data_IF_805482432078
#
_entry.id   IF_805482432078
#
_cell.length_a   1.000
_cell.length_b   1.000
_cell.length_c   1.000
_cell.angle_alpha   90.00
_cell.angle_beta   90.00
_cell.angle_gamma   90.00
#
_symmetry.space_group_name_H-M   'P 1'
#
loop_
_entity.id
_entity.type
_entity.pdbx_description
1 polymer ?
#
# COMPACT_ATOMS: atom_id res chain seq x y z
N UNK A 1 -30.43 -18.26 13.27
CA UNK A 1 -29.14 -18.66 13.60
C UNK A 1 -28.54 -19.39 12.54
N UNK A 2 -27.74 -18.42 11.79
CA UNK A 2 -26.87 -19.20 10.74
C UNK A 2 -25.27 -19.30 11.58
N UNK A 3 -24.93 -20.52 11.70
CA UNK A 3 -23.10 -20.98 11.84
C UNK A 3 -22.80 -19.96 10.60
N UNK A 4 -22.49 -19.08 11.13
CA UNK A 4 -21.24 -18.76 9.61
C UNK A 4 -19.79 -19.79 9.71
N UNK A 5 -19.68 -20.33 8.46
CA UNK A 5 -19.04 -21.18 8.33
C UNK A 5 -17.31 -20.41 8.98
N UNK A 6 -16.52 -21.47 9.40
CA UNK A 6 -15.43 -20.55 9.92
C UNK A 6 -14.61 -20.26 8.81
N UNK A 7 -14.39 -19.06 8.53
CA UNK A 7 -13.60 -18.42 7.19
C UNK A 7 -12.02 -19.54 6.91
N UNK A 8 -12.10 -21.16 5.95
CA UNK A 8 -11.22 -21.24 5.83
C UNK A 8 -9.86 -20.86 5.40
N UNK A 9 -9.23 -20.63 5.87
CA UNK A 9 -7.44 -19.30 5.48
C UNK A 9 -7.29 -20.23 4.45
N UNK A 10 -7.17 -20.34 2.59
CA UNK A 10 -6.33 -21.12 1.92
C UNK A 10 -5.04 -20.75 1.49
N UNK A 11 -4.02 -21.30 1.20
CA UNK A 11 -3.06 -21.10 0.99
C UNK A 11 -3.11 -20.03 -0.44
N UNK A 12 -3.96 -20.30 -1.32
CA UNK A 12 -4.26 -19.76 -2.72
C UNK A 12 -4.57 -18.03 -2.24
N UNK A 13 -5.82 -17.80 -1.72
CA UNK A 13 -5.94 -16.71 -0.68
C UNK A 13 -4.86 -16.07 0.16
N UNK A 14 -3.94 -16.74 1.03
CA UNK A 14 -2.94 -16.02 1.08
C UNK A 14 -1.95 -15.41 -0.20
N UNK A 15 -1.78 -16.47 -0.69
CA UNK A 15 -0.77 -15.98 -2.31
C UNK A 15 -1.48 -14.57 -2.82
N UNK A 16 -2.83 -14.96 -3.13
CA UNK A 16 -3.34 -13.43 -3.68
C UNK A 16 -3.12 -12.23 -2.99
N UNK A 17 -3.60 -12.50 -1.61
CA UNK A 17 -3.21 -11.43 -0.69
C UNK A 17 -1.86 -11.14 -0.30
N UNK A 18 -0.92 -11.85 -0.56
CA UNK A 18 0.93 -11.35 -0.56
C UNK A 18 1.33 -10.79 -1.86
N UNK A 19 0.45 -10.71 -2.85
CA UNK A 19 0.32 -10.68 -4.19
C UNK A 19 -0.23 -9.50 -4.44
N UNK A 20 -0.77 -8.85 -3.67
CA UNK A 20 -1.55 -7.68 -3.53
C UNK A 20 -0.86 -6.77 -2.56
N UNK A 21 -0.36 -7.50 -1.52
CA UNK A 21 0.37 -6.33 -0.87
C UNK A 21 1.79 -6.11 -1.23
N UNK A 22 2.24 -6.93 -2.28
CA UNK A 22 3.64 -6.58 -3.02
C UNK A 22 3.58 -5.70 -4.34
N UNK A 23 2.26 -5.53 -4.53
CA UNK A 23 1.89 -4.81 -5.85
C UNK A 23 2.75 -3.61 -5.66
N UNK A 24 3.63 -3.01 -7.01
CA UNK A 24 4.23 -1.32 -7.12
C UNK A 24 3.24 -0.20 -6.65
N UNK A 25 2.91 0.29 -6.00
CA UNK A 25 2.22 1.55 -5.96
C UNK A 25 0.88 1.05 -4.94
N UNK A 26 0.66 0.29 -4.52
CA UNK A 26 -0.20 -0.71 -3.48
C UNK A 26 -1.34 0.65 -2.69
N UNK A 27 -0.18 1.06 -1.54
CA UNK A 27 -0.28 1.97 -0.99
C UNK A 27 -1.01 3.25 -0.88
N UNK A 28 -0.58 3.78 -2.77
CA UNK A 28 -1.08 4.76 -3.31
C UNK A 28 -2.06 4.17 -4.15
N UNK A 29 -2.60 3.14 -4.58
CA UNK A 29 -3.76 2.53 -4.86
C UNK A 29 -4.96 3.04 -4.11
N UNK A 30 -5.88 3.32 -4.22
CA UNK A 30 -7.00 2.81 -2.85
C UNK A 30 -7.56 1.90 -3.58
N UNK A 31 -7.92 0.72 -2.85
CA UNK A 31 -8.84 -0.54 -3.17
C UNK A 31 -9.85 -0.35 -3.97
N UNK A 32 -10.36 1.12 -4.20
CA UNK A 32 -11.68 1.17 -4.94
C UNK A 32 -11.72 2.43 -5.70
N UNK A 33 -11.03 3.03 -6.46
CA UNK A 33 -10.92 3.44 -7.99
C UNK A 33 -10.93 3.12 -8.58
N UNK A 34 -11.98 2.93 -9.32
CA UNK A 34 -12.75 1.90 -10.64
C UNK A 34 -12.27 3.23 -11.49
N UNK A 35 -11.50 2.66 -12.81
CA UNK A 35 -10.74 3.48 -13.89
C UNK A 35 -12.03 4.55 -14.05
N UNK A 36 -13.21 4.27 -13.95
CA UNK A 36 -14.12 5.07 -13.94
C UNK A 36 -14.57 6.60 -13.50
N UNK A 37 -14.24 6.38 -11.77
CA UNK A 37 -14.54 7.42 -10.79
C UNK A 37 -12.90 7.70 -10.93
N UNK A 38 -11.79 7.08 -11.04
CA UNK A 38 -10.75 8.37 -11.29
C UNK A 38 -11.05 9.26 -12.65
N UNK A 39 -11.75 8.97 -13.82
CA UNK A 39 -12.42 9.93 -14.79
C UNK A 39 -12.93 10.71 -13.99
N UNK A 40 -13.89 10.53 -13.77
CA UNK A 40 -14.99 11.47 -13.53
C UNK A 40 -14.44 12.57 -12.25
N UNK A 41 -13.33 12.18 -11.18
CA UNK A 41 -12.50 12.58 -10.27
C UNK A 41 -11.78 14.21 -11.71
N UNK A 42 -10.97 13.83 -12.37
CA UNK A 42 -10.38 14.55 -13.30
C UNK A 42 -11.12 15.48 -14.06
N UNK A 43 -12.21 14.74 -14.24
CA UNK A 43 -13.29 15.80 -15.33
C UNK A 43 -13.40 17.11 -14.23
N UNK A 44 -14.09 16.40 -13.22
CA UNK A 44 -15.10 17.45 -11.52
C UNK A 44 -13.39 18.94 -11.50
N UNK A 45 -12.44 18.37 -11.45
CA UNK A 45 -10.94 18.94 -11.71
C UNK A 45 -10.84 19.95 -12.52
N UNK A 46 -10.73 19.47 -13.77
CA UNK A 46 -10.71 20.41 -15.08
C UNK A 46 -12.14 21.35 -15.17
N UNK A 47 -12.87 21.27 -14.66
CA UNK A 47 -14.27 21.40 -14.69
C UNK A 47 -13.91 22.70 -13.91
N UNK A 48 -13.63 22.59 -12.46
CA UNK A 48 -13.42 23.82 -11.78
C UNK A 48 -12.30 24.36 -11.78
N UNK A 49 -10.96 23.86 -12.53
CA UNK A 49 -10.00 24.85 -13.14
C UNK A 49 -10.21 25.84 -14.39
N UNK A 50 -10.86 25.14 -15.13
CA UNK A 50 -11.69 26.07 -15.96
C UNK A 50 -12.58 27.32 -16.02
N UNK A 51 -13.74 27.04 -14.23
CA UNK A 51 -13.70 27.98 -13.83
C UNK A 51 -13.28 29.22 -12.86
N UNK A 52 -11.73 28.21 -12.33
CA UNK A 52 -11.39 29.06 -12.03
C UNK A 52 -9.92 30.00 -12.69
N UNK A 53 -9.26 29.58 -13.86
CA UNK A 53 -8.51 29.90 -14.57
C UNK A 53 -8.77 30.25 -16.20
N UNK A 54 -9.97 29.81 -16.50
CA UNK A 54 -9.85 29.82 -17.80
C UNK A 54 -9.70 28.24 -18.69
N UNK A 55 -10.07 28.12 -19.73
CA UNK A 55 -10.17 26.71 -20.66
C UNK A 55 -9.40 25.73 -20.09
N UNK A 56 -9.32 24.86 -19.52
CA UNK A 56 -9.00 23.61 -19.39
C UNK A 56 -8.85 22.83 -20.50
N UNK A 57 -7.83 22.12 -21.11
CA UNK A 57 -7.02 21.09 -21.88
C UNK A 57 -7.44 19.59 -21.33
N UNK A 58 -7.40 18.79 -21.11
CA UNK A 58 -7.34 17.21 -20.37
C UNK A 58 -6.66 16.65 -21.62
N UNK A 59 -5.48 15.63 -21.27
CA UNK A 59 -4.64 14.99 -21.82
C UNK A 59 -4.10 13.75 -21.24
N UNK A 60 -5.10 12.86 -21.59
CA UNK A 60 -4.95 11.00 -21.25
C UNK A 60 -3.30 10.57 -21.62
N UNK A 61 -2.57 10.29 -20.51
CA UNK A 61 -1.65 9.70 -20.75
C UNK A 61 -1.97 8.11 -21.19
N UNK A 62 -0.96 6.97 -21.59
CA UNK A 62 -1.35 5.64 -22.06
C UNK A 62 -1.41 4.84 -20.85
N UNK A 63 -1.92 4.05 -21.10
CA UNK A 63 -2.68 2.82 -19.68
C UNK A 63 -1.01 2.20 -19.47
N UNK A 64 -0.45 2.02 -17.80
CA UNK A 64 0.56 1.54 -17.60
C UNK A 64 1.68 3.09 -17.28
N UNK A 65 1.09 4.39 -17.68
CA UNK A 65 2.57 5.39 -17.88
C UNK A 65 2.25 5.53 -15.99
N UNK A 66 3.24 6.26 -15.57
CA UNK A 66 3.49 6.59 -14.45
C UNK A 66 2.32 7.88 -13.53
N UNK A 67 2.23 8.76 -14.52
CA UNK A 67 1.17 9.08 -14.10
C UNK A 67 -0.71 9.18 -15.22
N UNK A 68 -1.48 9.70 -14.11
CA UNK A 68 -2.85 9.56 -15.25
C UNK A 68 -3.18 10.29 -16.31
N UNK A 69 -2.32 11.57 -16.80
CA UNK A 69 -2.85 12.54 -17.49
C UNK A 69 -2.21 13.82 -17.04
N UNK A 70 -2.45 15.01 -17.92
CA UNK A 70 -1.80 16.28 -17.80
C UNK A 70 -3.52 17.27 -18.03
N UNK A 71 -3.65 18.05 -17.37
CA UNK A 71 -4.32 19.48 -17.54
C UNK A 71 -3.81 20.84 -17.47
N UNK A 72 -3.94 21.29 -18.38
CA UNK A 72 -3.39 22.27 -19.51
C UNK A 72 -4.44 23.98 -19.20
N UNK A 73 -3.96 24.27 -18.48
CA UNK A 73 -4.37 25.93 -18.35
C UNK A 73 -3.92 27.28 -19.51
N UNK A 74 -4.54 28.04 -19.61
CA UNK A 74 -3.68 29.22 -20.26
C UNK A 74 -2.90 29.73 -19.48
N UNK A 75 -2.04 30.19 -19.81
CA UNK A 75 -0.45 30.68 -19.49
C UNK A 75 0.76 29.68 -19.37
N UNK A 76 1.15 29.23 -20.13
CA UNK A 76 2.12 27.81 -19.63
C UNK A 76 1.62 27.05 -18.30
N UNK A 77 0.61 26.75 -18.15
CA UNK A 77 0.48 25.74 -16.43
C UNK A 77 -0.48 24.73 -16.99
N UNK A 78 0.85 23.41 -16.81
CA UNK A 78 0.78 22.22 -17.10
C UNK A 78 0.13 21.27 -15.50
N UNK A 79 -0.82 21.10 -15.24
CA UNK A 79 -1.00 20.43 -13.61
C UNK A 79 -0.62 18.79 -14.07
N UNK A 80 0.65 18.00 -13.68
CA UNK A 80 0.13 16.71 -14.11
C UNK A 80 -1.16 16.39 -12.85
N UNK A 81 -1.22 15.16 -13.59
CA UNK A 81 -2.27 14.15 -12.26
C UNK A 81 -1.62 12.76 -11.88
N UNK A 82 -1.40 12.41 -10.75
CA UNK A 82 -0.63 11.95 -10.29
C UNK A 82 -2.26 9.97 -10.43
N UNK A 83 -0.78 9.04 -10.60
CA UNK A 83 -1.70 7.71 -11.56
C UNK A 83 -3.33 7.39 -10.74
N UNK A 84 -3.46 7.48 -9.61
CA UNK A 84 -4.47 7.25 -8.95
C UNK A 84 -5.53 8.66 -8.33
N UNK A 85 -4.86 9.57 -9.45
CA UNK A 85 -6.46 11.02 -8.91
C UNK A 85 -6.45 11.57 -7.22
N UNK A 86 -5.66 11.37 -6.66
CA UNK A 86 -5.51 11.86 -5.39
C UNK A 86 -4.67 13.25 -5.16
N UNK A 87 -3.56 12.91 -6.19
CA UNK A 87 -2.35 13.83 -6.58
C UNK A 87 -2.10 14.79 -7.34
N UNK A 88 -1.73 16.26 -7.19
CA UNK A 88 -1.23 16.83 -8.75
C UNK A 88 -0.14 17.77 -8.39
N UNK A 89 0.73 17.78 -9.60
CA UNK A 89 1.59 18.87 -9.02
C UNK A 89 2.17 19.70 -10.48
N UNK A 90 2.82 20.62 -10.48
CA UNK A 90 3.03 21.28 -11.57
C UNK A 90 4.13 20.97 -12.09
N UNK A 91 3.80 20.56 -13.82
CA UNK A 91 5.64 20.42 -14.34
C UNK A 91 6.26 21.65 -14.50
N UNK A 92 6.05 22.92 -14.70
CA UNK A 92 7.16 23.44 -13.81
C UNK A 92 6.20 24.66 -13.31
N UNK A 93 7.57 25.70 -12.66
CA UNK A 93 6.76 26.61 -11.82
C UNK A 93 5.98 27.80 -12.49
N UNK A 94 4.36 28.07 -11.53
CA UNK A 94 3.47 28.14 -12.15
C UNK A 94 3.80 29.73 -12.95
N UNK A 95 3.77 30.28 -14.13
CA UNK A 95 3.68 31.76 -14.49
C UNK A 95 2.33 32.28 -14.00
N UNK A 96 1.91 31.64 -13.16
CA UNK A 96 0.81 32.56 -12.88
C UNK A 96 0.45 33.89 -11.43
N UNK A 97 0.17 34.70 -11.88
CA UNK A 97 0.35 35.51 -10.55
C UNK A 97 -0.45 35.00 -9.48
N UNK A 98 -0.05 35.40 -8.40
CA UNK A 98 -0.33 34.93 -6.95
C UNK A 98 -1.90 34.74 -6.38
N UNK A 99 -2.53 35.68 -7.05
CA UNK A 99 -4.23 35.76 -7.00
C UNK A 99 -4.85 34.58 -8.31
N UNK A 100 -4.08 33.87 -9.49
CA UNK A 100 -4.61 33.21 -9.91
C UNK A 100 -4.41 31.80 -9.76
N UNK A 101 -3.01 31.87 -8.62
CA UNK A 101 -2.26 30.70 -8.46
C UNK A 101 -3.10 30.40 -7.25
N UNK A 102 -3.62 31.44 -6.43
CA UNK A 102 -4.25 30.68 -5.01
C UNK A 102 -5.65 30.42 -5.31
N UNK A 103 -6.54 30.87 -6.90
CA UNK A 103 -7.79 30.54 -6.87
C UNK A 103 -7.51 28.61 -7.60
N UNK A 104 -6.56 28.47 -8.11
CA UNK A 104 -6.24 27.56 -8.87
C UNK A 104 -6.02 25.88 -7.51
N UNK A 105 -5.28 26.88 -6.80
CA UNK A 105 -5.16 25.84 -5.70
C UNK A 105 -6.13 25.62 -4.68
N UNK A 106 -7.44 26.10 -4.39
CA UNK A 106 -8.48 26.30 -3.74
C UNK A 106 -9.05 25.35 -4.83
N UNK A 107 -9.43 25.57 -6.16
CA UNK A 107 -10.25 24.05 -7.05
C UNK A 107 -9.94 23.23 -6.77
N UNK A 108 -8.40 22.77 -6.85
CA UNK A 108 -7.80 21.53 -6.80
C UNK A 108 -8.05 21.05 -5.18
N UNK A 109 -7.81 21.82 -4.29
CA UNK A 109 -8.48 21.31 -3.00
C UNK A 109 -10.05 21.21 -2.78
N UNK A 110 -10.38 21.84 -3.62
CA UNK A 110 -12.51 21.40 -3.64
C UNK A 110 -12.74 20.41 -4.24
N UNK A 111 -11.76 20.09 -4.63
CA UNK A 111 -12.16 18.60 -5.13
C UNK A 111 -11.58 17.34 -4.92
N UNK A 112 -10.71 17.35 -3.39
CA UNK A 112 -10.50 16.33 -2.74
C UNK A 112 -8.72 15.97 -3.39
N UNK A 113 -8.45 16.77 -4.73
CA UNK A 113 -7.04 16.51 -4.60
C UNK A 113 -5.58 17.15 -3.66
N UNK A 114 -4.49 16.84 -3.61
CA UNK A 114 -3.69 17.46 -2.59
C UNK A 114 -2.38 17.93 -3.44
N UNK A 115 -1.74 18.77 -3.63
CA UNK A 115 -0.98 19.27 -4.42
C UNK A 115 0.68 19.41 -4.05
N UNK A 116 1.36 18.35 -5.04
CA UNK A 116 2.47 17.90 -4.52
C UNK A 116 3.65 19.09 -4.58
N UNK A 117 4.99 19.41 -4.47
CA UNK A 117 6.03 20.52 -4.77
C UNK A 117 6.24 20.22 -6.22
N UNK A 118 6.32 19.02 -7.05
CA UNK A 118 6.98 18.70 -8.48
C UNK A 118 6.25 16.94 -8.57
N UNK A 119 6.56 17.43 -10.47
CA UNK A 119 6.35 15.90 -10.97
C UNK A 119 6.98 14.82 -10.26
N UNK A 120 7.82 14.80 -9.83
CA UNK A 120 9.05 13.86 -9.03
C UNK A 120 8.31 12.92 -7.82
N UNK A 121 7.88 14.23 -6.96
CA UNK A 121 7.21 13.70 -5.91
C UNK A 121 5.65 12.99 -6.40
N UNK A 122 4.99 13.16 -7.61
CA UNK A 122 3.72 11.89 -8.46
C UNK A 122 4.15 11.32 -8.77
N UNK A 123 5.07 10.89 -9.00
CA UNK A 123 5.80 9.27 -9.27
C UNK A 123 6.39 8.62 -7.90
N UNK A 124 4.95 7.16 -7.64
CA UNK A 124 5.33 6.96 -6.71
C UNK A 124 6.69 6.47 -6.11
N UNK A 125 7.27 6.90 -5.26
CA UNK A 125 8.48 6.74 -4.88
C UNK A 125 8.51 5.15 -4.37
N UNK A 126 8.96 4.18 -5.62
CA UNK A 126 8.81 2.77 -4.92
C UNK A 126 10.36 2.66 -4.05
N UNK A 127 10.09 2.43 -2.58
CA UNK A 127 10.78 2.16 -1.84
C UNK A 127 12.14 1.78 -2.37
N UNK A 128 12.65 2.43 -2.39
CA UNK A 128 14.23 2.21 -2.62
C UNK A 128 14.79 1.05 -1.84
N UNK A 129 14.58 -0.39 -1.87
CA UNK A 129 15.18 -1.09 -1.18
C UNK A 129 13.44 -1.53 -0.79
N UNK A 130 12.67 -2.53 -1.70
CA UNK A 130 11.75 -3.27 -0.92
C UNK A 130 12.63 -4.55 -0.98
N UNK A 131 12.22 -5.18 0.60
CA UNK A 131 13.44 -6.27 0.94
C UNK A 131 12.58 -7.39 0.43
N UNK A 132 13.90 -8.06 -0.15
CA UNK A 132 13.66 -9.57 -0.44
C UNK A 132 12.84 -9.86 0.02
N UNK A 133 11.57 -10.92 -0.60
CA UNK A 133 10.65 -11.41 0.50
C UNK A 133 10.66 -12.68 0.41
N UNK A 134 10.58 -13.25 1.39
CA UNK A 134 10.70 -14.81 1.80
C UNK A 134 9.75 -15.77 1.04
N UNK A 135 8.50 -15.10 0.66
CA UNK A 135 8.08 -15.92 -0.19
C UNK A 135 7.86 -15.03 -1.22
N UNK A 136 8.03 -15.34 -2.20
CA UNK A 136 7.53 -15.07 -3.96
C UNK A 136 6.59 -15.80 -4.83
N UNK A 137 5.96 -16.64 -4.30
CA UNK A 137 4.94 -17.70 -5.15
C UNK A 137 4.02 -16.97 -5.71
N UNK A 138 3.71 -17.57 -6.67
CA UNK A 138 2.62 -17.02 -7.37
C UNK A 138 0.99 -17.68 -7.59
N UNK A 139 1.20 -18.67 -6.85
CA UNK A 139 0.20 -20.04 -6.48
C UNK A 139 0.13 -20.18 -5.32
N UNK A 140 -1.23 -20.84 -4.83
CA UNK A 140 -1.15 -21.70 -3.76
C UNK A 140 -0.50 -22.66 -3.45
N UNK A 141 -0.18 -23.48 -4.44
CA UNK A 141 0.80 -25.06 -4.74
C UNK A 141 2.06 -23.99 -4.17
N UNK A 142 2.50 -23.70 -4.80
CA UNK A 142 4.14 -22.51 -4.82
C UNK A 142 3.94 -22.32 -3.68
N UNK A 143 2.64 -21.79 -3.27
CA UNK A 143 3.00 -20.47 -1.40
C UNK A 143 3.08 -21.97 -0.36
N UNK A 144 2.58 -23.12 -0.51
CA UNK A 144 2.58 -23.87 0.25
C UNK A 144 3.48 -25.18 0.32
N UNK A 145 4.62 -25.23 -0.73
CA UNK A 145 5.54 -25.20 -1.38
C UNK A 145 6.97 -24.57 -0.59
N UNK A 146 6.81 -23.51 -0.25
CA UNK A 146 7.86 -22.17 0.29
C UNK A 146 8.10 -22.42 1.43
N UNK A 147 6.14 -22.05 2.29
CA UNK A 147 5.77 -22.03 3.49
C UNK A 147 6.48 -23.52 4.44
N UNK A 148 6.08 -24.66 3.54
CA UNK A 148 6.39 -25.98 4.71
C UNK A 148 8.38 -26.39 4.71
N UNK A 149 9.50 -25.54 3.68
CA UNK A 149 10.05 -25.08 3.57
C UNK A 149 11.34 -24.24 4.28
N UNK A 150 10.30 -23.61 4.81
CA UNK A 150 11.08 -22.47 5.80
C UNK A 150 11.53 -23.41 7.13
N UNK A 151 13.07 -22.34 7.65
CA UNK A 151 13.49 -23.11 8.90
C UNK A 151 12.50 -23.73 10.07
N UNK A 152 12.73 -24.81 10.09
CA UNK A 152 12.34 -25.24 11.58
C UNK A 152 12.07 -25.09 12.95
N UNK A 153 13.26 -24.29 12.82
CA UNK A 153 14.02 -23.80 14.26
C UNK A 153 13.69 -22.22 14.92
N UNK A 154 14.23 -22.66 15.88
CA UNK A 154 13.94 -21.15 16.74
C UNK A 154 12.33 -20.31 16.40
N UNK A 155 12.02 -19.31 16.96
CA UNK A 155 10.76 -18.82 16.35
C UNK A 155 10.20 -18.33 15.03
N UNK A 156 11.04 -18.64 14.07
CA UNK A 156 10.65 -19.23 12.76
C UNK A 156 9.90 -20.36 12.38
N UNK A 157 10.70 -21.58 12.87
CA UNK A 157 9.88 -22.99 13.25
C UNK A 157 8.31 -23.00 13.90
N UNK A 158 8.58 -22.00 15.29
CA UNK A 158 6.98 -21.77 15.74
C UNK A 158 5.92 -21.26 14.81
N UNK A 159 6.77 -19.93 14.15
CA UNK A 159 5.42 -19.34 13.25
C UNK A 159 5.27 -20.54 11.84
N UNK A 160 5.88 -20.73 11.24
CA UNK A 160 5.77 -21.62 10.18
C UNK A 160 4.60 -22.32 10.50
N UNK A 161 4.75 -23.36 11.96
CA UNK A 161 4.09 -24.63 11.97
C UNK A 161 3.00 -23.89 12.37
N UNK A 162 2.60 -22.82 13.10
CA UNK A 162 1.29 -21.92 12.60
C UNK A 162 0.91 -21.32 11.61
N UNK A 163 1.48 -21.01 10.79
CA UNK A 163 1.15 -20.54 9.41
C UNK A 163 0.25 -22.50 8.53
N UNK A 164 1.34 -23.07 8.56
CA UNK A 164 0.85 -24.62 8.37
C UNK A 164 -0.55 -24.95 9.01
N UNK A 165 -0.62 -24.99 9.87
CA UNK A 165 -1.82 -25.55 10.68
C UNK A 165 -3.23 -24.31 10.54
N UNK A 166 -2.88 -23.00 10.30
CA UNK A 166 -3.98 -22.47 10.33
C UNK A 166 -4.42 -22.70 8.12
N UNK A 167 -3.42 -22.76 7.35
CA UNK A 167 -3.73 -23.46 5.54
C UNK A 167 -4.38 -24.79 5.69
N UNK A 168 -4.48 -25.83 6.84
CA UNK A 168 -4.35 -27.16 6.56
C UNK A 168 -3.47 -27.74 6.15
N UNK A 169 -1.95 -27.57 6.59
CA UNK A 169 -1.13 -28.14 5.57
C UNK A 169 -0.13 -29.23 6.54
N UNK A 170 0.11 -29.97 6.00
CA UNK A 170 1.37 -30.91 6.46
C UNK A 170 2.54 -29.88 7.50
N UNK A 171 2.64 -30.46 8.52
CA UNK A 171 3.68 -29.12 9.81
C UNK A 171 5.33 -30.18 9.44
N UNK A 172 4.94 -31.67 8.93
CA UNK A 172 6.49 -31.92 8.39
C UNK A 172 7.49 -31.15 7.53
N UNK A 173 8.75 -31.19 8.29
CA UNK A 173 9.68 -30.54 7.55
C UNK A 173 10.10 -31.60 6.22
N UNK A 174 10.33 -29.85 5.43
CA UNK A 174 10.92 -30.61 4.12
C UNK A 174 11.84 -30.26 3.60
N UNK A 175 13.08 -31.22 3.74
CA UNK A 175 14.29 -30.81 2.69
C UNK A 175 14.59 -29.53 2.02
N UNK A 176 14.90 -28.42 2.49
CA UNK A 176 15.65 -27.81 1.54
C UNK A 176 15.23 -26.65 1.58
N UNK A 177 16.10 -25.82 1.78
CA UNK A 177 15.69 -23.77 2.17
C UNK A 177 15.74 -23.05 0.60
N UNK A 178 14.24 -22.20 0.84
CA UNK A 178 13.85 -21.70 -0.54
C UNK A 178 14.95 -20.80 -0.88
N UNK A 179 15.39 -21.32 -1.99
CA UNK A 179 16.07 -20.28 -2.48
C UNK A 179 16.13 -18.61 -2.17
N UNK A 180 14.86 -18.10 -1.93
CA UNK A 180 14.77 -16.82 -1.33
C UNK A 180 15.39 -16.70 -0.06
N UNK A 181 15.12 -17.54 0.77
CA UNK A 181 15.79 -17.36 2.12
C UNK A 181 17.29 -17.17 2.23
N UNK A 182 17.83 -18.34 1.79
CA UNK A 182 19.48 -18.88 1.45
C UNK A 182 20.33 -17.65 1.75
N UNK A 183 20.17 -16.55 1.00
CA UNK A 183 20.73 -15.30 1.12
C UNK A 183 20.25 -14.43 2.18
N UNK A 184 19.80 -14.14 2.75
CA UNK A 184 18.93 -13.16 4.20
C UNK A 184 19.47 -13.98 5.58
N UNK A 185 19.55 -12.54 5.55
CA UNK A 185 20.06 -12.77 7.47
C UNK A 185 19.03 -13.50 8.23
N UNK A 186 19.08 -14.35 9.18
CA UNK A 186 17.73 -14.66 9.95
C UNK A 186 17.52 -13.97 10.65
N UNK A 187 16.99 -12.75 11.08
CA UNK A 187 16.56 -11.63 11.53
C UNK A 187 15.58 -11.32 10.77
N UNK A 188 16.14 -11.64 9.47
CA UNK A 188 14.91 -10.36 8.19
C UNK A 188 13.97 -11.97 7.86
N UNK A 189 14.70 -13.25 7.62
CA UNK A 189 13.86 -14.29 7.75
C UNK A 189 12.59 -14.06 8.31
N UNK A 190 12.94 -13.87 9.57
CA UNK A 190 12.09 -14.02 11.03
C UNK A 190 11.11 -13.01 10.76
N UNK A 191 11.27 -11.68 10.34
CA UNK A 191 10.29 -10.25 9.74
C UNK A 191 9.63 -10.65 9.06
N UNK A 192 10.07 -11.52 7.95
CA UNK A 192 9.11 -12.03 6.63
C UNK A 192 8.15 -12.91 7.08
N UNK A 193 8.60 -14.36 8.22
CA UNK A 193 7.51 -14.99 8.51
C UNK A 193 6.68 -14.50 9.55
N UNK A 194 6.88 -13.86 9.85
CA UNK A 194 6.15 -12.65 10.88
C UNK A 194 5.00 -11.94 9.69
N UNK A 195 5.53 -11.29 8.98
CA UNK A 195 4.11 -10.84 7.87
C UNK A 195 3.53 -11.87 7.75
N UNK A 196 3.90 -12.92 7.39
CA UNK A 196 3.14 -13.75 6.48
C UNK A 196 2.18 -14.73 7.48
N UNK A 197 2.73 -14.53 9.11
CA UNK A 197 1.36 -14.83 10.47
C UNK A 197 0.74 -13.84 10.34
N UNK A 198 0.54 -12.64 10.08
CA UNK A 198 0.05 -11.73 10.41
C UNK A 198 -0.73 -11.69 8.77
N UNK A 199 -0.88 -12.00 7.80
CA UNK A 199 -1.61 -12.02 6.62
C UNK A 199 -2.25 -12.92 7.14
N UNK A 200 -2.14 -14.35 7.38
CA UNK A 200 -3.07 -15.60 7.70
C UNK A 200 -3.88 -14.62 8.89
N UNK A 201 -3.40 -14.44 9.99
CA UNK A 201 -4.91 -13.78 10.86
C UNK A 201 -5.51 -13.11 10.18
N UNK A 202 -5.02 -11.80 9.44
CA UNK A 202 -5.88 -10.91 8.78
C UNK A 202 -7.24 -11.99 7.65
N UNK A 203 -6.61 -13.02 6.89
CA UNK A 203 -7.30 -13.54 6.37
C UNK A 203 -8.94 -14.33 7.39
N UNK A 204 -8.25 -14.71 8.13
CA UNK A 204 -9.10 -15.20 9.45
C UNK A 204 -10.31 -14.58 9.94
N UNK A 205 -9.57 -13.11 10.64
CA UNK A 205 -10.06 -12.27 11.39
C UNK A 205 -11.51 -11.40 10.03
N UNK A 206 -11.10 -11.24 9.14
CA UNK A 206 -11.93 -10.45 7.76
C UNK A 206 -11.36 -9.12 7.31
N UNK A 207 -12.89 -8.52 6.76
CA UNK A 207 -12.34 -7.42 5.65
C UNK A 207 -11.42 -6.43 6.34
N UNK A 208 -11.65 -6.28 8.19
CA UNK A 208 -10.93 -4.45 8.96
C UNK A 208 -9.94 -5.26 8.33
N UNK A 209 -9.31 -6.60 9.28
CA UNK A 209 -7.83 -6.93 9.41
C UNK A 209 -6.81 -6.92 7.90
N UNK A 210 -7.89 -7.24 6.80
CA UNK A 210 -7.19 -7.49 5.78
C UNK A 210 -6.98 -5.35 5.15
N UNK A 211 -7.47 -4.43 5.81
CA UNK A 211 -7.20 -3.52 5.49
C UNK A 211 -6.48 -2.78 6.31
N UNK A 212 -6.08 -3.42 7.43
CA UNK A 212 -5.10 -3.23 8.47
C UNK A 212 -3.53 -3.54 7.65
N UNK A 213 -3.57 -5.06 7.13
CA UNK A 213 -2.34 -5.81 6.52
C UNK A 213 -2.55 -4.96 5.53
N UNK A 214 -3.05 -4.27 5.18
CA UNK A 214 -2.53 -3.22 3.64
C UNK A 214 -1.74 -2.47 4.24
N UNK A 215 -1.17 -1.65 5.91
CA UNK A 215 -0.57 -0.64 5.87
C UNK A 215 0.18 -1.05 6.91
N UNK A 216 0.44 -1.80 7.46
CA UNK A 216 1.14 -2.58 8.75
C UNK A 216 2.56 -2.25 8.44
N UNK A 217 2.84 -2.57 6.88
CA UNK A 217 4.21 -2.83 6.23
C UNK A 217 5.17 -1.00 6.56
N UNK A 218 3.82 -0.16 5.74
CA UNK A 218 4.03 1.71 6.45
C UNK A 218 4.44 1.70 7.86
N UNK A 219 3.60 1.41 8.50
CA UNK A 219 3.38 1.51 9.93
C UNK A 219 4.70 1.15 10.63
N UNK A 220 5.25 0.42 10.44
CA UNK A 220 6.55 -0.56 10.49
C UNK A 220 7.93 0.48 9.90
N UNK A 221 7.71 0.40 8.80
CA UNK A 221 9.27 1.38 7.84
C UNK A 221 9.35 2.39 7.96
N UNK A 222 7.78 3.39 7.49
CA UNK A 222 7.68 4.73 7.93
C UNK A 222 6.78 5.41 9.44
N UNK A 223 7.42 5.22 10.60
CA UNK A 223 6.38 6.00 11.26
C UNK A 223 5.85 7.26 11.25
N UNK A 224 5.36 7.84 11.99
CA UNK A 224 4.78 8.66 12.44
C UNK A 224 3.68 9.24 10.96
N UNK A 225 4.21 10.43 10.51
CA UNK A 225 3.05 10.96 9.71
C UNK A 225 2.91 10.02 7.96
N UNK A 226 3.72 9.53 7.48
CA UNK A 226 3.07 9.01 6.27
C UNK A 226 2.60 7.36 7.26
N UNK A 227 3.14 6.92 8.01
CA UNK A 227 2.03 5.83 8.32
C UNK A 227 0.38 6.31 8.60
N UNK A 228 0.51 7.97 9.47
CA UNK A 228 -1.27 8.81 9.66
C UNK A 228 -1.61 8.98 8.08
N UNK A 229 -0.62 9.34 7.39
CA UNK A 229 -1.36 9.68 6.01
C UNK A 229 -1.62 8.14 5.17
N UNK A 230 -0.86 6.65 5.55
CA UNK A 230 -1.73 5.51 4.79
C UNK A 230 -2.55 5.34 5.57
N UNK A 231 -3.14 5.42 6.84
CA UNK A 231 -4.06 4.76 7.76
C UNK A 231 -5.59 6.06 7.31
N UNK A 232 -5.15 6.93 7.03
CA UNK A 232 -6.30 8.14 6.67
C UNK A 232 -6.70 8.12 5.49
N UNK A 233 -5.88 7.16 4.50
CA UNK A 233 -6.55 7.56 3.32
C UNK A 233 -6.71 5.52 3.04
N UNK A 234 -6.19 4.95 3.55
CA UNK A 234 -6.99 3.30 3.24
C UNK A 234 -8.66 3.79 4.08
N UNK A 235 -8.53 4.19 5.55
CA UNK A 235 -9.48 4.41 6.32
C UNK A 235 -11.03 5.41 6.11
N UNK A 236 -10.39 6.79 5.05
CA UNK A 236 -10.85 7.55 5.26
C UNK A 236 -11.85 8.38 5.80
N UNK A 237 -10.40 8.46 7.32
CA UNK A 237 -10.90 8.77 8.20
C UNK A 237 -10.51 10.42 8.64
N UNK A 238 -10.63 11.21 9.76
CA UNK A 238 -10.43 12.65 9.80
C UNK A 238 -9.44 12.20 10.41
N UNK A 239 -7.89 13.21 10.47
CA UNK A 239 -6.61 13.34 10.71
C UNK A 239 -6.71 12.84 12.31
N UNK A 240 -7.39 13.09 13.17
CA UNK A 240 -7.39 12.81 14.68
C UNK A 240 -7.55 11.36 14.88
N UNK A 241 -8.84 11.02 13.94
CA UNK A 241 -9.03 9.40 14.08
C UNK A 241 -8.33 8.34 13.40
N UNK A 242 -7.25 8.61 12.82
CA UNK A 242 -6.13 8.49 12.10
C UNK A 242 -4.96 8.12 12.99
N UNK A 243 -4.93 9.15 13.79
CA UNK A 243 -3.61 9.48 14.83
C UNK A 243 -3.74 8.22 16.32
N UNK A 244 -4.99 8.18 16.53
CA UNK A 244 -5.53 7.09 17.48
C UNK A 244 -5.25 6.12 17.17
N UNK A 245 -5.99 5.85 15.50
CA UNK A 245 -5.87 4.65 15.22
C UNK A 245 -4.46 3.78 14.85
N UNK A 246 -3.58 5.34 14.48
CA UNK A 246 -1.73 4.75 14.50
C UNK A 246 -1.08 3.85 15.80
N UNK A 247 -1.73 5.46 17.32
CA UNK A 247 -0.93 3.78 18.31
C UNK A 247 -1.70 3.28 18.57
N UNK A 248 -2.85 2.89 18.22
CA UNK A 248 -3.32 1.43 19.11
C UNK A 248 -2.68 0.66 18.15
N UNK A 249 -2.55 0.30 16.50
CA UNK A 249 -1.91 -0.78 15.94
C UNK A 249 -0.67 -0.50 15.74
N UNK A 250 -0.02 0.42 16.52
CA UNK A 250 1.59 0.14 16.68
C UNK A 250 1.81 -0.58 18.10
N UNK A 251 0.60 -0.24 19.33
CA UNK A 251 0.78 -1.41 20.49
C UNK A 251 0.53 -2.38 20.05
N UNK A 252 -0.21 -2.59 18.73
CA UNK A 252 -1.16 -3.95 18.23
C UNK A 252 0.02 -4.62 17.61
N UNK A 253 1.14 -4.08 16.62
CA UNK A 253 2.69 -4.45 16.03
C UNK A 253 3.48 -4.36 16.52
N UNK A 254 3.73 -3.92 18.05
CA UNK A 254 4.56 -4.37 18.52
C UNK A 254 4.63 -5.39 19.41
N UNK A 255 3.41 -6.59 19.69
CA UNK A 255 3.18 -7.88 20.18
C UNK A 255 2.95 -8.58 18.67
N UNK A 256 2.50 -8.35 18.10
CA UNK A 256 2.44 -9.42 16.64
C UNK A 256 3.33 -9.53 15.98
N UNK A 257 4.23 -8.52 15.64
CA UNK A 257 4.98 -8.30 14.52
C UNK A 257 6.69 -7.48 15.48
N UNK A 258 7.10 -7.96 16.60
CA UNK A 258 8.12 -7.80 17.25
C UNK A 258 9.54 -7.49 16.85
N UNK A 259 9.99 -8.02 15.91
CA UNK A 259 11.19 -7.70 14.73
C UNK A 259 10.91 -7.05 13.78
N UNK A 260 9.80 -6.70 13.52
CA UNK A 260 9.22 -5.63 12.05
C UNK A 260 9.61 -4.58 12.64
N UNK A 261 9.74 -3.65 14.18
CA UNK A 261 10.20 -2.56 14.02
C UNK A 261 11.60 -2.46 14.36
N UNK A 262 12.13 -3.10 14.87
CA UNK A 262 13.58 -3.09 14.66
C UNK A 262 14.42 -2.78 13.90
N UNK A 263 13.82 -3.50 12.60
CA UNK A 263 14.68 -3.47 11.52
C UNK A 263 14.69 -2.14 10.62
N UNK A 264 12.98 -1.24 10.98
CA UNK A 264 13.23 0.29 10.55
C UNK A 264 13.95 1.06 10.60
N UNK A 265 14.36 1.02 12.23
CA UNK A 265 15.29 1.81 12.92
C UNK A 265 16.94 1.95 12.83
N UNK A 266 17.35 0.53 12.08
CA UNK A 266 18.69 0.08 11.91
C UNK A 266 19.35 0.37 10.53
N UNK A 267 18.33 1.19 9.44
CA UNK A 267 18.61 1.70 8.00
C UNK A 267 19.53 3.32 8.49
#
# INVERSE_FOLDING_TARGET
MLCDDPVVVTAQALCELLTDLDAPGRLERPRLTAPEVLHERVERLAFRLERAAGRCAVERSPAGADHHGRLTLPGPVTIVVGRYGFEVAFAAGPVLGEEQFARVKTAIHQTGFHTLPDVAALVPTRPGGVPRRVVTARSGEELAGQVARLPSTGDVGVLRDRILRALGLPVTPVDGVPEAVDPLPPHRVLVEVERVAACVAALAAGADELRWAAIDDVVLDRPGMEAIKAIRDEFHCAVGDAVERYDRRTEHLLRTRPHGMAAGTAA
#
